data_IF_814047659984
#
_entry.id   IF_814047659984
#
_cell.length_a   1.000
_cell.length_b   1.000
_cell.length_c   1.000
_cell.angle_alpha   90.00
_cell.angle_beta   90.00
_cell.angle_gamma   90.00
#
_symmetry.space_group_name_H-M   'P 1'
#
loop_
_entity.id
_entity.type
_entity.pdbx_description
1 polymer ?
#
# COMPACT_ATOMS: atom_id res chain seq x y z
N UNK A 1 -17.74 16.51 0.26
CA UNK A 1 -17.79 14.95 0.71
C UNK A 1 -17.07 15.43 2.17
N UNK A 2 -17.73 14.14 3.05
CA UNK A 2 -17.02 13.98 4.19
C UNK A 2 -16.14 12.80 3.60
N UNK A 3 -14.86 12.94 3.99
CA UNK A 3 -13.84 11.77 4.36
C UNK A 3 -12.99 11.60 5.33
N UNK A 4 -12.50 9.99 5.52
CA UNK A 4 -11.21 9.88 6.45
C UNK A 4 -9.61 10.09 5.84
N UNK A 5 -8.97 11.31 6.62
CA UNK A 5 -7.63 11.39 5.73
C UNK A 5 -6.75 11.06 6.98
N UNK A 6 -5.87 11.16 6.31
CA UNK A 6 -4.24 10.78 7.32
C UNK A 6 -3.44 11.91 6.82
N UNK A 7 -3.53 12.59 7.97
CA UNK A 7 -2.61 13.88 8.19
C UNK A 7 -1.31 13.80 8.23
N UNK A 8 -1.01 12.50 8.72
CA UNK A 8 0.59 11.94 9.27
C UNK A 8 0.46 10.76 9.34
N UNK A 9 1.61 10.26 8.89
CA UNK A 9 1.98 8.65 9.47
C UNK A 9 2.04 8.25 10.36
N UNK A 10 1.70 7.12 11.27
CA UNK A 10 2.25 6.92 12.64
C UNK A 10 1.34 5.73 13.28
N UNK A 11 0.63 5.92 14.11
CA UNK A 11 -0.37 4.50 15.02
C UNK A 11 -1.75 5.31 14.73
N UNK A 12 -2.33 4.31 15.63
CA UNK A 12 -4.04 4.23 15.53
C UNK A 12 -4.64 5.35 15.16
N UNK A 13 -4.28 6.50 16.32
CA UNK A 13 -4.39 7.80 16.56
C UNK A 13 -4.20 8.70 15.06
N UNK A 14 -3.75 8.46 13.77
CA UNK A 14 -3.99 9.60 12.59
C UNK A 14 -5.07 9.63 11.62
N UNK A 15 -5.99 8.79 11.87
CA UNK A 15 -6.76 9.10 10.96
C UNK A 15 -8.07 9.74 11.47
N UNK A 16 -8.80 10.91 10.45
CA UNK A 16 -9.43 12.15 10.93
C UNK A 16 -10.70 12.07 9.93
N UNK A 17 -11.77 12.44 10.69
CA UNK A 17 -13.08 12.90 9.31
C UNK A 17 -12.47 14.26 8.89
N UNK A 18 -12.60 14.85 7.95
CA UNK A 18 -12.32 16.48 7.25
C UNK A 18 -13.30 16.22 6.21
N UNK A 19 -13.67 17.60 5.77
CA UNK A 19 -14.18 17.69 4.56
C UNK A 19 -13.22 18.15 3.51
N UNK A 20 -13.59 17.12 2.27
CA UNK A 20 -13.32 17.78 0.97
C UNK A 20 -13.99 18.08 -0.08
N UNK A 21 -13.70 18.36 -1.60
CA UNK A 21 -14.25 19.06 -2.29
C UNK A 21 -15.01 17.63 -3.07
N UNK A 22 -16.20 17.56 -3.86
CA UNK A 22 -16.24 16.43 -4.76
C UNK A 22 -15.33 16.23 -5.79
N UNK A 23 -14.86 14.68 -5.73
CA UNK A 23 -13.73 14.47 -6.82
C UNK A 23 -14.55 15.17 -8.23
N UNK A 24 -13.43 15.32 -9.06
CA UNK A 24 -13.85 15.30 -10.58
C UNK A 24 -13.48 14.31 -11.40
N UNK A 25 -13.92 13.79 -12.48
CA UNK A 25 -14.23 12.65 -12.98
C UNK A 25 -13.32 13.22 -14.41
N UNK A 26 -12.65 12.28 -14.84
CA UNK A 26 -11.76 11.91 -15.87
C UNK A 26 -12.68 11.06 -17.23
N UNK A 27 -12.62 10.90 -18.27
CA UNK A 27 -13.21 10.26 -19.01
C UNK A 27 -12.21 8.57 -18.91
N UNK A 28 -13.78 7.85 -18.91
CA UNK A 28 -13.12 6.75 -18.04
C UNK A 28 -13.74 6.10 -16.54
N UNK A 29 -13.72 7.05 -16.09
CA UNK A 29 -13.87 7.62 -14.86
C UNK A 29 -15.54 7.79 -14.08
N UNK A 30 -15.48 6.22 -13.20
CA UNK A 30 -17.15 7.35 -12.43
C UNK A 30 -17.10 7.29 -11.15
N UNK A 31 -17.74 8.26 -10.95
CA UNK A 31 -18.02 9.26 -9.03
C UNK A 31 -19.23 8.28 -8.31
N UNK A 32 -18.46 7.25 -7.57
CA UNK A 32 -19.44 6.58 -6.70
C UNK A 32 -19.93 7.20 -5.42
N UNK A 33 -20.88 7.05 -5.06
CA UNK A 33 -21.37 7.22 -4.13
C UNK A 33 -21.78 6.58 -2.41
N UNK A 34 -20.42 6.73 -1.88
CA UNK A 34 -19.98 4.98 -1.22
C UNK A 34 -20.43 5.72 -0.07
N UNK A 35 -21.57 4.46 0.73
CA UNK A 35 -22.63 4.02 1.70
C UNK A 35 -22.16 3.68 2.83
N UNK A 36 -20.90 2.80 2.60
CA UNK A 36 -20.14 1.91 3.94
C UNK A 36 -18.28 1.68 3.11
N UNK A 37 -17.31 2.00 3.76
CA UNK A 37 -16.62 1.74 3.42
C UNK A 37 -15.88 0.50 4.45
N UNK A 38 -15.28 -0.90 3.80
CA UNK A 38 -14.28 -1.58 4.27
C UNK A 38 -12.99 -0.93 4.79
N UNK A 39 -12.76 -1.06 6.50
CA UNK A 39 -11.70 -1.18 7.07
C UNK A 39 -10.66 -2.49 6.92
N UNK A 40 -9.65 -2.10 6.84
CA UNK A 40 -8.63 -3.61 6.37
C UNK A 40 -7.08 -3.23 7.00
N UNK A 41 -6.41 -4.94 7.12
CA UNK A 41 -5.02 -4.22 8.30
C UNK A 41 -4.51 -3.73 7.11
N UNK A 42 -4.61 -3.79 5.96
CA UNK A 42 -3.82 -2.86 4.89
C UNK A 42 -3.85 -1.13 4.85
N UNK A 43 -4.38 -1.03 5.57
CA UNK A 43 -4.86 0.70 5.94
C UNK A 43 -3.81 0.88 7.20
N UNK A 44 -3.52 0.58 8.30
CA UNK A 44 -2.82 0.86 9.20
C UNK A 44 -1.34 0.37 8.92
N UNK A 45 -0.86 -0.64 8.43
CA UNK A 45 -0.02 -0.76 7.74
C UNK A 45 0.80 -0.08 6.63
N UNK A 46 -0.10 0.34 6.11
CA UNK A 46 0.82 1.79 5.32
C UNK A 46 0.77 2.87 6.07
N UNK A 47 0.22 2.92 7.43
CA UNK A 47 0.52 4.22 8.02
C UNK A 47 1.72 3.65 8.90
N UNK A 48 1.49 2.83 9.35
CA UNK A 48 2.59 2.65 10.11
C UNK A 48 3.99 2.49 9.39
N UNK A 49 4.18 1.52 8.46
CA UNK A 49 5.31 1.76 7.02
C UNK A 49 6.12 3.13 7.06
N UNK A 50 5.11 3.67 6.50
CA UNK A 50 4.90 5.40 6.20
C UNK A 50 6.04 5.90 6.86
N UNK A 51 5.51 5.91 8.53
CA UNK A 51 6.49 6.56 9.41
C UNK A 51 7.41 6.21 9.86
N UNK A 52 7.66 4.79 9.57
CA UNK A 52 9.50 3.64 9.73
C UNK A 52 10.51 4.69 8.57
N UNK A 53 9.65 4.64 7.54
CA UNK A 53 10.28 4.73 6.23
C UNK A 53 10.89 6.53 6.05
N UNK A 54 9.68 7.44 6.77
CA UNK A 54 9.65 8.92 6.58
C UNK A 54 10.47 9.32 7.99
N UNK A 55 11.44 8.46 8.36
CA UNK A 55 12.23 8.30 9.64
C UNK A 55 13.50 8.30 9.36
N UNK A 56 13.46 7.03 8.62
CA UNK A 56 14.69 6.64 7.92
C UNK A 56 14.82 5.04 8.98
N UNK A 57 14.24 4.57 9.59
CA UNK A 57 13.73 3.58 10.28
C UNK A 57 13.63 2.39 10.15
N UNK A 58 12.71 2.25 8.90
CA UNK A 58 12.48 1.15 7.49
C UNK A 58 13.57 0.32 6.86
N UNK A 59 13.94 -0.67 7.42
CA UNK A 59 15.20 -1.14 6.11
C UNK A 59 13.97 -2.52 5.80
N UNK A 60 14.10 -2.48 4.72
CA UNK A 60 13.34 -3.59 3.63
C UNK A 60 14.30 -4.50 2.89
N UNK A 61 14.54 -6.10 3.84
CA UNK A 61 14.80 -6.90 3.19
C UNK A 61 14.51 -7.41 2.18
N UNK A 62 15.33 -7.12 1.10
CA UNK A 62 14.98 -8.60 -0.51
C UNK A 62 15.61 -9.62 0.16
N UNK A 63 14.60 -10.65 -0.16
CA UNK A 63 14.66 -11.93 0.04
C UNK A 63 14.74 -12.76 -1.08
N UNK A 64 14.55 -12.07 -2.60
CA UNK A 64 14.39 -12.80 -3.53
C UNK A 64 14.14 -11.60 -4.65
N UNK A 65 14.88 -11.49 -5.71
CA UNK A 65 14.68 -10.34 -6.85
C UNK A 65 13.95 -11.62 -7.79
N UNK A 66 13.20 -11.65 -8.83
CA UNK A 66 12.72 -12.03 -10.48
C UNK A 66 13.11 -10.88 -11.03
N UNK A 67 13.08 -11.12 -12.53
CA UNK A 67 12.90 -10.32 -13.37
C UNK A 67 11.36 -10.30 -13.96
N UNK A 68 10.49 -9.06 -14.29
CA UNK A 68 9.15 -8.74 -14.15
C UNK A 68 8.38 -10.45 -15.76
N UNK A 69 9.53 -10.93 -16.05
CA UNK A 69 9.33 -12.21 -17.21
C UNK A 69 8.71 -13.35 -16.38
N UNK A 70 9.31 -12.78 -14.76
CA UNK A 70 9.10 -14.58 -14.41
C UNK A 70 8.11 -14.16 -13.15
N UNK A 71 7.47 -13.40 -13.42
CA UNK A 71 6.43 -13.08 -11.90
C UNK A 71 5.63 -14.50 -11.62
N UNK A 72 5.49 -15.11 -12.58
CA UNK A 72 4.44 -16.65 -12.08
C UNK A 72 5.53 -17.20 -11.17
N UNK A 73 6.78 -17.20 -11.24
CA UNK A 73 7.98 -18.03 -10.62
C UNK A 73 7.93 -17.26 -8.73
N UNK A 74 8.17 -16.05 -9.14
CA UNK A 74 7.85 -14.81 -7.84
C UNK A 74 6.45 -15.57 -7.09
N UNK A 75 5.32 -15.36 -7.70
CA UNK A 75 4.05 -16.09 -7.23
C UNK A 75 4.48 -17.43 -6.32
N UNK A 76 4.71 -18.32 -7.44
CA UNK A 76 4.92 -19.94 -7.11
C UNK A 76 5.75 -19.39 -5.31
N UNK A 77 6.78 -18.47 -5.28
CA UNK A 77 7.94 -18.78 -4.26
C UNK A 77 7.37 -18.02 -3.56
N UNK A 78 6.31 -17.27 -3.29
CA UNK A 78 5.71 -16.27 -2.21
C UNK A 78 4.68 -17.86 -1.35
N UNK A 79 4.06 -17.84 -2.12
CA UNK A 79 3.26 -19.64 -1.90
C UNK A 79 3.52 -20.60 -0.78
N UNK A 80 4.99 -20.85 -1.14
CA UNK A 80 5.45 -21.81 -0.32
C UNK A 80 5.70 -21.35 0.71
N UNK A 81 6.48 -19.77 1.01
CA UNK A 81 5.83 -19.33 2.53
C UNK A 81 7.91 -19.25 2.97
N UNK A 82 8.16 -18.93 4.15
CA UNK A 82 9.08 -19.43 4.77
C UNK A 82 10.41 -17.61 4.09
N UNK A 83 9.59 -16.67 3.45
CA UNK A 83 10.59 -15.79 3.10
C UNK A 83 11.17 -14.72 4.17
N UNK A 84 12.74 -14.59 4.34
CA UNK A 84 12.86 -13.52 5.58
C UNK A 84 12.69 -12.38 5.28
N UNK A 85 12.34 -11.79 3.65
CA UNK A 85 12.03 -10.77 3.46
C UNK A 85 11.12 -10.33 2.80
N UNK A 86 10.95 -9.65 1.98
CA UNK A 86 10.40 -8.70 0.68
C UNK A 86 11.00 -9.89 -0.49
N UNK A 87 10.03 -10.68 -1.76
CA UNK A 87 10.26 -11.28 -2.83
C UNK A 87 9.82 -10.07 -3.75
N UNK A 88 10.78 -9.61 -4.41
CA UNK A 88 10.05 -8.20 -5.68
C UNK A 88 10.46 -8.64 -6.89
N UNK A 89 9.89 -7.96 -7.48
CA UNK A 89 10.32 -7.83 -9.24
C UNK A 89 11.29 -6.80 -9.60
N UNK A 90 12.73 -6.60 -10.10
CA UNK A 90 13.04 -6.34 -10.30
C UNK A 90 13.04 -5.50 -11.65
N UNK A 91 12.56 -4.70 -11.70
CA UNK A 91 12.02 -3.73 -13.32
C UNK A 91 13.25 -3.51 -14.42
N UNK A 92 14.33 -3.35 -13.46
CA UNK A 92 15.38 -3.37 -14.59
C UNK A 92 16.04 -4.75 -14.82
N UNK A 93 15.57 -5.29 -13.70
CA UNK A 93 16.20 -7.06 -14.31
C UNK A 93 15.84 -7.74 -15.67
N UNK A 94 16.97 -7.63 -16.55
CA UNK A 94 16.46 -8.06 -18.48
C UNK A 94 15.13 -9.67 -18.03
#
# INVERSE_FOLDING_TARGET
>A
MKAITLRQYGGPEGPELTELPTPKIAPGEVLVRVKAAGVNPADWKVAALGALAGSGKLSVVVDRAFPPAEAADAWRAVQEGHTRGQTVLDIDAG
#
